data_IF_211542842629
#
_entry.id   IF_211542842629
#
_cell.length_a   1.000
_cell.length_b   1.000
_cell.length_c   1.000
_cell.angle_alpha   90.00
_cell.angle_beta   90.00
_cell.angle_gamma   90.00
#
_symmetry.space_group_name_H-M   'P 1'
#
loop_
_entity.id
_entity.type
_entity.pdbx_description
1 polymer ?
#
# COMPACT_ATOMS: atom_id res chain seq x y z
N UNK A 1 37.77 44.31 18.34
CA UNK A 1 37.43 43.28 18.49
C UNK A 1 36.28 42.73 17.72
N UNK A 2 36.59 41.85 16.83
CA UNK A 2 35.60 41.50 16.04
C UNK A 2 35.02 40.00 16.35
N UNK A 3 33.10 40.55 16.81
CA UNK A 3 32.63 39.58 17.14
C UNK A 3 32.01 38.59 16.45
N UNK A 4 32.54 37.38 16.00
CA UNK A 4 32.56 36.02 15.68
C UNK A 4 30.92 35.62 16.09
N UNK A 5 30.11 36.01 15.42
CA UNK A 5 28.31 35.63 15.45
C UNK A 5 28.45 34.00 15.14
N UNK A 6 28.11 33.19 15.54
CA UNK A 6 27.87 31.71 15.49
C UNK A 6 26.78 32.15 14.40
N UNK A 7 27.09 31.53 13.16
CA UNK A 7 26.12 31.09 12.16
C UNK A 7 25.88 29.47 12.63
N UNK A 8 24.91 29.13 13.20
CA UNK A 8 24.53 27.80 13.47
C UNK A 8 22.97 27.92 12.29
N UNK A 9 23.98 26.62 11.69
CA UNK A 9 23.38 26.28 10.56
C UNK A 9 21.88 24.85 10.82
N UNK A 10 21.10 25.73 10.02
CA UNK A 10 20.35 24.67 10.20
C UNK A 10 19.59 23.87 8.72
N UNK A 11 20.62 23.16 8.74
CA UNK A 11 20.46 22.49 7.27
C UNK A 11 20.46 20.97 7.59
N UNK A 12 20.05 20.26 8.47
CA UNK A 12 20.41 19.00 8.42
C UNK A 12 18.59 18.03 8.97
N UNK A 13 17.74 18.48 9.11
CA UNK A 13 16.34 17.75 9.57
C UNK A 13 15.60 17.51 8.04
N UNK A 14 15.92 17.94 6.69
CA UNK A 14 14.74 18.49 5.50
C UNK A 14 15.17 16.79 4.62
N UNK A 15 15.61 15.52 5.41
CA UNK A 15 15.58 14.61 4.05
C UNK A 15 14.36 13.55 4.97
N UNK A 16 14.49 13.49 5.80
CA UNK A 16 13.27 12.25 6.78
C UNK A 16 11.83 12.51 6.43
N UNK A 17 11.40 13.25 5.71
CA UNK A 17 10.04 13.70 5.20
C UNK A 17 9.40 12.90 4.37
N UNK A 18 10.41 12.85 3.22
CA UNK A 18 10.24 12.42 1.73
C UNK A 18 10.10 10.61 1.99
N UNK A 19 10.26 9.85 2.72
CA UNK A 19 10.37 8.42 2.41
C UNK A 19 9.11 7.81 2.77
N UNK A 20 8.12 8.36 3.41
CA UNK A 20 6.66 8.00 4.03
C UNK A 20 5.58 8.10 2.85
N UNK A 21 5.79 8.92 1.54
CA UNK A 21 4.83 9.38 0.38
C UNK A 21 5.79 8.29 -0.65
N UNK A 22 6.42 7.67 -0.51
CA UNK A 22 7.11 7.01 -1.98
C UNK A 22 6.02 6.15 -2.84
N UNK A 23 5.47 5.13 -2.04
CA UNK A 23 4.64 3.94 -3.11
C UNK A 23 3.54 4.81 -3.34
N UNK A 24 2.88 5.85 -2.49
CA UNK A 24 1.75 6.01 -3.44
C UNK A 24 2.02 7.05 -4.43
N UNK A 25 3.13 7.97 -4.43
CA UNK A 25 3.62 8.52 -5.69
C UNK A 25 3.99 7.72 -7.17
N UNK A 26 4.43 6.66 -6.56
CA UNK A 26 5.42 5.47 -7.60
C UNK A 26 3.75 5.27 -8.50
N UNK A 27 3.01 4.90 -7.33
CA UNK A 27 1.65 4.03 -7.87
C UNK A 27 0.87 5.29 -8.69
N UNK A 28 0.99 6.41 -8.69
CA UNK A 28 -0.31 7.54 -9.27
C UNK A 28 1.00 7.76 -10.07
N UNK A 29 2.34 8.10 -10.37
CA UNK A 29 2.92 8.14 -11.59
C UNK A 29 2.70 6.99 -12.77
N UNK A 30 2.57 5.54 -12.33
CA UNK A 30 2.33 4.96 -13.09
C UNK A 30 1.39 4.73 -13.77
N UNK A 31 0.08 5.23 -13.16
CA UNK A 31 -1.48 5.00 -13.58
C UNK A 31 -1.77 6.63 -14.67
N UNK A 32 -1.69 7.61 -14.20
CA UNK A 32 -1.42 8.91 -14.74
C UNK A 32 -1.01 8.92 -16.22
N UNK A 33 -2.53 9.60 -16.78
CA UNK A 33 -2.08 9.52 -18.43
C UNK A 33 -2.87 8.01 -18.89
N UNK A 34 -3.05 7.11 -18.24
CA UNK A 34 -3.31 5.59 -18.85
C UNK A 34 -4.77 5.71 -18.98
N UNK A 35 -4.81 4.82 -20.22
CA UNK A 35 -6.51 4.64 -20.47
C UNK A 35 -7.06 3.49 -18.92
N UNK A 36 -8.43 4.27 -18.92
CA UNK A 36 -8.92 3.57 -17.68
C UNK A 36 -9.37 1.77 -18.17
N UNK A 37 -9.03 1.63 -19.25
CA UNK A 37 -9.49 -0.37 -20.27
C UNK A 37 -8.47 -0.53 -19.05
N UNK A 38 -7.35 -0.13 -19.13
CA UNK A 38 -5.93 -1.10 -18.75
C UNK A 38 -6.03 -1.51 -17.18
N UNK A 39 -7.17 -0.73 -16.46
CA UNK A 39 -7.34 -0.95 -14.88
C UNK A 39 -8.78 -1.46 -14.68
N UNK A 40 -9.62 -1.31 -15.91
CA UNK A 40 -10.53 -2.23 -15.83
C UNK A 40 -10.30 -3.74 -15.93
N UNK A 41 -9.20 -3.79 -17.12
CA UNK A 41 -9.11 -5.05 -17.20
C UNK A 41 -7.81 -5.85 -15.99
N UNK A 42 -7.21 -4.93 -15.61
CA UNK A 42 -6.61 -5.53 -14.30
C UNK A 42 -7.19 -5.69 -13.00
N UNK A 43 -8.12 -4.83 -12.47
CA UNK A 43 -8.85 -4.51 -11.74
C UNK A 43 -10.58 -5.17 -11.70
N UNK A 44 -10.38 -5.61 -12.96
CA UNK A 44 -12.00 -6.08 -13.11
C UNK A 44 -13.24 -4.70 -13.17
N UNK A 45 -14.33 -5.05 -12.73
CA UNK A 45 -15.67 -3.92 -12.57
C UNK A 45 -15.40 -2.76 -11.42
N UNK A 46 -15.63 -1.89 -11.51
CA UNK A 46 -15.53 -1.23 -10.27
C UNK A 46 -16.84 -1.55 -9.31
N UNK A 47 -16.42 -1.51 -8.00
CA UNK A 47 -17.32 -1.43 -7.41
C UNK A 47 -18.71 -0.53 -6.81
N UNK A 48 -17.46 0.92 -7.10
CA UNK A 48 -18.63 1.75 -7.47
C UNK A 48 -18.24 3.14 -8.21
N UNK A 49 -18.85 3.93 -8.70
CA UNK A 49 -19.05 4.66 -9.41
C UNK A 49 -19.45 6.29 -9.38
N UNK A 50 -19.09 7.21 -9.14
CA UNK A 50 -19.25 8.84 -8.39
C UNK A 50 -18.54 9.61 -9.84
N UNK A 51 -19.68 10.68 -10.08
CA UNK A 51 -19.72 11.60 -10.79
C UNK A 51 -19.21 12.90 -9.87
N UNK A 52 -18.28 13.24 -10.59
CA UNK A 52 -17.83 14.66 -9.40
C UNK A 52 -17.42 15.53 -10.78
N UNK A 53 -17.32 17.15 -9.70
CA UNK A 53 -17.06 18.21 -11.35
C UNK A 53 -15.47 18.38 -10.48
N UNK A 54 -14.93 18.19 -11.73
CA UNK A 54 -12.70 19.22 -11.37
C UNK A 54 -13.27 20.14 -10.77
N UNK A 55 -12.19 21.06 -10.87
CA UNK A 55 -11.79 22.56 -10.15
C UNK A 55 -12.17 22.88 -11.49
N UNK A 56 -11.41 22.59 -12.55
CA UNK A 56 -11.62 23.54 -13.94
C UNK A 56 -13.31 23.56 -14.65
N UNK A 57 -14.50 22.53 -13.93
CA UNK A 57 -15.57 22.45 -13.80
C UNK A 57 -15.61 21.31 -14.99
N UNK A 58 -15.22 20.64 -15.43
CA UNK A 58 -14.80 19.38 -16.30
C UNK A 58 -15.89 18.64 -15.36
N UNK A 59 -16.56 17.40 -15.57
CA UNK A 59 -17.16 16.28 -15.38
C UNK A 59 -15.97 15.11 -15.40
N UNK A 60 -16.03 15.03 -14.07
CA UNK A 60 -14.94 13.34 -14.04
C UNK A 60 -15.94 12.20 -13.47
N UNK A 61 -14.98 11.53 -13.14
CA UNK A 61 -15.79 9.80 -12.80
C UNK A 61 -14.63 9.32 -12.28
N UNK A 62 -15.09 8.97 -10.55
CA UNK A 62 -14.37 8.20 -9.73
C UNK A 62 -14.85 6.68 -9.91
N UNK A 63 -13.55 5.63 -9.93
CA UNK A 63 -14.00 4.57 -9.96
C UNK A 63 -13.12 4.20 -8.39
N UNK A 64 -14.09 3.10 -7.95
CA UNK A 64 -13.13 2.68 -6.79
C UNK A 64 -13.27 0.62 -6.80
N UNK A 65 -12.70 0.26 -6.42
CA UNK A 65 -12.41 -1.07 -6.54
C UNK A 65 -11.91 -1.69 -5.03
N UNK A 66 -12.38 -2.35 -4.56
CA UNK A 66 -12.44 -2.96 -2.87
C UNK A 66 -11.36 -4.18 -3.10
N UNK A 67 -10.58 -4.36 -2.92
CA UNK A 67 -9.70 -5.88 -2.87
C UNK A 67 -9.07 -6.54 -1.58
N UNK A 68 -9.86 -7.84 -0.98
CA UNK A 68 -9.73 -8.25 0.08
C UNK A 68 -8.68 -9.66 -0.16
N UNK A 69 -7.65 -10.02 0.57
CA UNK A 69 -6.93 -10.70 0.65
C UNK A 69 -7.17 -11.26 2.32
N UNK A 70 -6.80 -12.65 2.25
CA UNK A 70 -6.44 -13.41 3.31
C UNK A 70 -5.17 -14.53 3.41
N UNK A 71 -4.57 -14.55 4.75
CA UNK A 71 -3.41 -15.59 4.85
C UNK A 71 -3.14 -15.81 5.65
N UNK A 72 -2.58 -16.98 5.63
CA UNK A 72 -2.22 -17.93 7.29
C UNK A 72 -0.36 -17.66 7.24
N UNK A 73 -0.40 -17.18 8.69
CA UNK A 73 1.03 -17.25 9.13
C UNK A 73 1.19 -18.54 10.36
N UNK A 74 2.19 -19.24 10.35
CA UNK A 74 2.92 -20.36 11.32
C UNK A 74 3.68 -19.27 12.42
N UNK A 75 2.72 -18.77 13.69
CA UNK A 75 3.69 -18.31 14.76
C UNK A 75 3.84 -19.59 15.62
N UNK A 76 5.03 -19.11 16.43
CA UNK A 76 5.39 -20.05 17.88
C UNK A 76 4.47 -19.46 18.80
N UNK A 77 3.37 -20.64 19.62
CA UNK A 77 2.33 -20.39 20.35
C UNK A 77 2.91 -20.71 21.71
N UNK A 78 4.29 -21.21 22.29
CA UNK A 78 4.76 -20.84 23.16
C UNK A 78 6.32 -21.82 23.48
N UNK A 79 6.85 -22.40 24.13
CA UNK A 79 7.84 -23.52 24.49
C UNK A 79 7.11 -24.75 25.67
N UNK A 80 7.22 -26.03 25.50
CA UNK A 80 7.33 -26.19 27.44
C UNK A 80 8.63 -26.70 27.37
N UNK A 81 8.86 -27.50 28.35
CA UNK A 81 10.03 -28.06 29.04
C UNK A 81 9.77 -29.12 30.24
N UNK A 82 9.87 -30.00 29.45
CA UNK A 82 9.33 -31.69 30.36
C UNK A 82 10.68 -31.84 31.07
N UNK A 83 11.09 -32.35 31.94
CA UNK A 83 12.22 -33.32 32.75
C UNK A 83 11.62 -34.94 32.64
N UNK A 84 12.30 -35.65 31.89
CA UNK A 84 12.39 -36.61 31.65
C UNK A 84 13.57 -37.18 32.48
N UNK A 85 13.22 -38.60 32.95
CA UNK A 85 14.91 -39.03 33.89
C UNK A 85 15.77 -39.41 33.21
N UNK A 86 16.21 -39.15 31.92
CA UNK A 86 17.20 -38.84 31.16
C UNK A 86 17.53 -37.46 30.51
N UNK A 87 17.01 -36.63 30.85
CA UNK A 87 17.23 -35.16 30.30
C UNK A 87 16.42 -34.20 30.29
N UNK A 88 16.29 -33.10 29.66
CA UNK A 88 15.36 -32.25 29.15
C UNK A 88 14.77 -32.56 27.76
N UNK A 89 13.68 -31.84 27.88
CA UNK A 89 13.10 -31.94 26.68
C UNK A 89 12.43 -30.65 26.31
N UNK A 90 12.77 -30.42 25.35
CA UNK A 90 12.26 -28.50 24.97
C UNK A 90 10.92 -28.95 23.28
N UNK A 91 9.88 -28.62 23.97
CA UNK A 91 8.49 -28.98 22.38
C UNK A 91 8.51 -27.58 22.27
N UNK A 92 8.59 -27.42 21.24
CA UNK A 92 8.27 -25.51 20.55
C UNK A 92 6.71 -26.42 19.91
N UNK A 93 5.58 -25.20 20.43
CA UNK A 93 4.60 -25.20 19.57
C UNK A 93 4.30 -24.00 18.90
N UNK A 94 3.55 -24.80 17.87
CA UNK A 94 3.14 -23.59 16.41
C UNK A 94 1.63 -23.34 16.29
N UNK A 95 1.33 -22.11 16.31
CA UNK A 95 -0.06 -22.12 15.64
C UNK A 95 -0.34 -21.30 14.87
N UNK A 96 -1.32 -21.59 13.83
CA UNK A 96 -1.69 -20.94 12.81
C UNK A 96 -2.42 -19.77 12.70
N UNK A 97 -2.38 -18.61 12.09
CA UNK A 97 -2.97 -17.22 12.89
C UNK A 97 -3.28 -16.71 11.37
N UNK A 98 -4.31 -17.01 11.18
CA UNK A 98 -5.55 -15.85 10.15
C UNK A 98 -4.85 -14.74 10.19
N UNK A 99 -4.82 -13.85 8.73
CA UNK A 99 -4.89 -12.52 8.45
C UNK A 99 -5.60 -12.35 7.56
N UNK A 100 -6.34 -11.07 7.21
CA UNK A 100 -7.03 -10.58 6.46
C UNK A 100 -6.76 -9.24 6.18
N UNK A 101 -6.91 -8.55 4.76
CA UNK A 101 -6.56 -7.10 4.63
C UNK A 101 -7.08 -6.97 3.84
N UNK A 102 -7.70 -5.15 4.22
CA UNK A 102 -9.08 -4.45 2.64
C UNK A 102 -8.06 -3.45 2.14
N UNK A 103 -7.67 -3.81 0.97
CA UNK A 103 -7.57 -2.58 0.36
C UNK A 103 -8.54 -1.70 -0.82
N UNK A 104 -8.77 -0.37 -0.99
CA UNK A 104 -9.08 0.51 -1.42
C UNK A 104 -8.67 1.47 -2.55
N UNK A 105 -8.88 1.01 -3.55
CA UNK A 105 -8.30 1.51 -4.72
C UNK A 105 -9.31 2.42 -5.74
N UNK A 106 -8.71 3.78 -5.71
CA UNK A 106 -9.38 5.11 -6.48
C UNK A 106 -9.00 5.22 -7.48
N UNK A 107 -9.85 5.23 -8.90
CA UNK A 107 -9.15 6.13 -10.25
C UNK A 107 -9.82 7.26 -11.02
N UNK A 108 -9.70 8.37 -10.79
CA UNK A 108 -10.32 9.68 -11.26
C UNK A 108 -10.06 9.78 -12.43
N UNK A 109 -10.71 9.41 -13.28
CA UNK A 109 -11.19 9.55 -15.14
C UNK A 109 -11.98 10.82 -15.57
N UNK A 110 -11.06 11.33 -16.45
CA UNK A 110 -11.56 12.44 -17.64
C UNK A 110 -12.42 11.95 -18.72
N UNK A 111 -12.75 12.92 -19.04
CA UNK A 111 -13.73 12.61 -20.14
C UNK A 111 -13.34 12.30 -21.35
N UNK A 112 -11.75 12.05 -21.82
CA UNK A 112 -10.83 11.43 -22.58
C UNK A 112 -10.38 10.01 -22.35
N UNK A 113 -11.38 9.37 -20.94
CA UNK A 113 -11.08 8.12 -20.43
C UNK A 113 -9.95 7.85 -19.78
N UNK A 114 -8.48 8.44 -19.94
CA UNK A 114 -7.74 8.73 -18.92
C UNK A 114 -7.72 9.29 -17.47
N UNK A 115 -7.23 8.24 -16.56
CA UNK A 115 -7.19 8.29 -15.60
C UNK A 115 -6.03 9.48 -15.39
N UNK A 116 -6.74 10.68 -14.46
CA UNK A 116 -5.73 11.68 -13.64
C UNK A 116 -5.19 11.78 -12.87
N UNK A 117 -6.05 10.83 -12.04
CA UNK A 117 -5.44 10.51 -10.64
C UNK A 117 -5.62 8.86 -10.01
N UNK A 118 -4.85 8.50 -9.37
CA UNK A 118 -4.86 7.09 -8.72
C UNK A 118 -4.29 7.22 -7.31
N UNK A 119 -5.01 6.57 -6.25
CA UNK A 119 -4.73 6.73 -5.25
C UNK A 119 -5.41 5.03 -4.40
N UNK A 120 -4.29 4.88 -3.46
CA UNK A 120 -4.45 3.26 -3.30
C UNK A 120 -4.58 3.81 -1.51
N UNK A 121 -6.41 4.05 -0.65
CA UNK A 121 -6.52 4.24 0.22
C UNK A 121 -5.80 3.47 1.13
N UNK A 122 -5.25 3.05 2.44
CA UNK A 122 -3.98 2.85 2.51
C UNK A 122 -2.63 2.60 2.96
N UNK A 123 -1.91 3.95 3.24
CA UNK A 123 -1.05 4.45 2.72
C UNK A 123 0.06 3.75 3.71
N UNK A 124 -0.35 2.80 4.40
CA UNK A 124 0.42 1.64 5.10
C UNK A 124 1.13 0.91 4.63
N UNK A 125 1.96 0.96 3.26
CA UNK A 125 2.88 0.20 2.61
C UNK A 125 3.48 -1.09 3.59
N UNK A 126 3.90 -0.51 4.78
CA UNK A 126 4.69 -1.54 5.66
C UNK A 126 3.88 -2.04 6.36
N UNK A 127 2.17 -2.75 6.71
CA UNK A 127 1.43 -2.79 7.05
C UNK A 127 0.61 -3.80 6.54
N UNK A 128 0.47 -3.63 5.21
CA UNK A 128 0.27 -4.50 4.17
C UNK A 128 -1.36 -4.81 4.00
N UNK A 129 -2.19 -3.92 3.81
CA UNK A 129 -3.53 -4.14 3.36
C UNK A 129 -3.26 -4.43 1.75
N UNK A 130 -2.34 -3.34 1.26
CA UNK A 130 -2.63 -3.85 -0.46
C UNK A 130 -1.55 -4.93 -0.61
N UNK A 131 -0.56 -5.71 0.39
CA UNK A 131 0.38 -5.85 -0.07
C UNK A 131 0.01 -6.85 -1.71
N UNK A 132 -1.02 -7.51 -1.69
CA UNK A 132 -0.69 -9.06 -2.80
C UNK A 132 -1.92 -8.09 -3.81
N UNK A 133 -2.61 -6.70 -4.00
CA UNK A 133 -3.04 -6.35 -4.88
C UNK A 133 -1.84 -5.30 -6.15
N UNK A 134 -2.34 -6.21 -7.43
CA UNK A 134 -1.55 -5.89 -8.43
C UNK A 134 -2.34 -4.13 -8.92
N UNK A 135 -1.09 -3.24 -7.92
CA UNK A 135 -1.76 -1.94 -7.95
C UNK A 135 -0.57 -0.89 -9.32
N UNK A 136 0.43 -1.87 -9.40
CA UNK A 136 1.35 -1.13 -11.06
C UNK A 136 0.95 -2.24 -12.02
N UNK A 137 0.69 -1.51 -13.38
CA UNK A 137 0.77 -2.03 -14.50
C UNK A 137 1.39 -3.12 -15.07
N UNK A 138 1.12 -4.18 -15.22
CA UNK A 138 2.37 -5.19 -15.88
C UNK A 138 2.83 -6.00 -14.15
N UNK A 139 2.43 -5.68 -13.26
CA UNK A 139 3.03 -5.72 -11.89
C UNK A 139 2.66 -7.76 -11.81
N UNK A 140 3.37 -8.70 -11.88
CA UNK A 140 2.65 -10.59 -11.87
C UNK A 140 2.97 -10.50 -10.28
N UNK A 141 2.41 -10.10 -8.98
CA UNK A 141 2.72 -10.91 -8.06
C UNK A 141 3.52 -12.08 -8.31
N UNK A 142 4.98 -12.71 -7.40
CA UNK A 142 5.39 -13.20 -7.12
C UNK A 142 4.55 -14.44 -6.54
N UNK A 143 4.35 -15.93 -7.24
CA UNK A 143 3.34 -17.12 -6.54
C UNK A 143 2.29 -17.03 -7.67
N UNK A 144 2.66 -16.60 -8.64
CA UNK A 144 1.21 -16.96 -9.88
C UNK A 144 1.96 -17.61 -10.79
#
# INVERSE_FOLDING_TARGET
>A
MPTWKRLLLPGLLLPAVLFINGCHLIAQSRWEGRDVQEALDLFGKPDSMKKQNAPNGDTQVVMTWHKSSSWTTTEAAGTSMNHTGNGMVYTEYYQQVGHSSDCKLEATVDKAKKIVLFRIEDGRILHGKCLNVPFVPGYIPPGF
#
